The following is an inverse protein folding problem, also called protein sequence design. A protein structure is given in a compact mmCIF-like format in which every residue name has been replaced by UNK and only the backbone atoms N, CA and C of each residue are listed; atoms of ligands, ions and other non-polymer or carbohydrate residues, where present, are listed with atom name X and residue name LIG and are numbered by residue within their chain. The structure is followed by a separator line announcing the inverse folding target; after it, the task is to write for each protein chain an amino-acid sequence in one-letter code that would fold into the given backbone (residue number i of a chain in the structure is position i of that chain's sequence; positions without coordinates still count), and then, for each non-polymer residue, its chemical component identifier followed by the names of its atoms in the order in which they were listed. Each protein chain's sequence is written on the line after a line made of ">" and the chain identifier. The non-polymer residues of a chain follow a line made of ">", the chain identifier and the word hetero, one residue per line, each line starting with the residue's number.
data_IF_924244093760
#
_entry.id   IF_924244093760
#
_cell.length_a   1.000
_cell.length_b   1.000
_cell.length_c   1.000
_cell.angle_alpha   90.00
_cell.angle_beta   90.00
_cell.angle_gamma   90.00
#
_symmetry.space_group_name_H-M   'P 1'
#
loop_
_entity.id
_entity.type
_entity.pdbx_description
1 polymer ?
#
# COMPACT_ATOMS: atom_id res chain seq x y z
N UNK A 1 -32.47 -0.09 -47.55
CA UNK A 1 -31.78 -0.39 -46.78
C UNK A 1 -31.59 -1.80 -45.90
N UNK A 2 -30.76 -2.66 -46.02
CA UNK A 2 -30.58 -3.90 -45.44
C UNK A 2 -31.57 -4.01 -44.26
N UNK A 3 -32.25 -5.42 -44.14
CA UNK A 3 -32.91 -5.17 -42.74
C UNK A 3 -33.07 -5.25 -41.52
N UNK A 4 -31.21 -5.67 -41.63
CA UNK A 4 -30.00 -5.74 -40.29
C UNK A 4 -30.04 -4.28 -40.38
N UNK A 5 -29.82 -3.22 -41.07
CA UNK A 5 -29.82 -1.97 -40.99
C UNK A 5 -30.17 -1.50 -39.90
N UNK A 6 -31.84 -1.74 -40.60
CA UNK A 6 -33.19 -1.15 -39.82
C UNK A 6 -33.23 -1.32 -38.28
N UNK A 7 -33.03 -2.78 -38.00
CA UNK A 7 -32.92 -3.24 -36.64
C UNK A 7 -32.10 -3.09 -36.00
N UNK A 8 -31.13 -3.04 -36.27
CA UNK A 8 -29.57 -2.30 -35.38
C UNK A 8 -30.09 -0.81 -35.09
N UNK A 9 -30.19 0.19 -35.88
CA UNK A 9 -30.57 1.34 -35.69
C UNK A 9 -31.75 1.73 -35.03
N UNK A 10 -33.11 0.70 -34.56
CA UNK A 10 -34.23 1.03 -33.32
C UNK A 10 -33.68 0.44 -32.40
N UNK A 11 -32.29 -0.58 -32.33
CA UNK A 11 -31.96 -0.84 -31.34
C UNK A 11 -30.92 0.32 -30.82
N UNK A 12 -30.29 0.71 -31.39
CA UNK A 12 -29.32 2.05 -30.85
C UNK A 12 -30.26 3.08 -30.57
N UNK A 13 -31.14 3.41 -31.11
CA UNK A 13 -32.30 4.51 -30.98
C UNK A 13 -32.79 4.10 -29.11
N UNK A 14 -32.92 2.75 -29.30
CA UNK A 14 -33.79 2.23 -27.68
C UNK A 14 -32.61 3.01 -26.77
N UNK A 15 -31.34 1.97 -26.95
CA UNK A 15 -30.28 2.30 -26.25
C UNK A 15 -29.83 4.15 -25.54
N UNK A 16 -29.76 4.52 -26.50
CA UNK A 16 -29.44 6.17 -26.41
C UNK A 16 -30.57 6.99 -26.16
N UNK A 17 -31.89 6.41 -26.41
CA UNK A 17 -32.76 6.96 -25.50
C UNK A 17 -33.05 6.94 -24.06
N UNK A 18 -33.02 5.30 -23.80
CA UNK A 18 -32.61 4.76 -22.31
C UNK A 18 -31.62 5.55 -21.50
N UNK A 19 -30.66 5.64 -22.20
CA UNK A 19 -29.02 6.15 -21.22
C UNK A 19 -28.96 7.67 -21.39
N UNK A 20 -29.97 8.18 -22.47
CA UNK A 20 -30.23 9.97 -21.91
C UNK A 20 -31.06 10.05 -21.36
N UNK A 21 -32.22 9.59 -20.41
CA UNK A 21 -33.43 9.53 -20.02
C UNK A 21 -32.76 8.36 -18.32
N UNK A 22 -32.03 8.24 -18.57
CA UNK A 22 -31.29 7.48 -17.09
C UNK A 22 -30.58 8.78 -17.16
N UNK A 23 -29.86 9.34 -17.73
CA UNK A 23 -28.83 10.51 -16.97
C UNK A 23 -29.73 11.18 -16.51
N UNK A 24 -30.72 12.20 -17.44
CA UNK A 24 -31.17 13.03 -16.64
C UNK A 24 -32.33 12.97 -15.13
N UNK A 25 -32.22 11.81 -15.12
CA UNK A 25 -33.42 11.53 -13.71
C UNK A 25 -31.82 11.47 -12.63
N UNK A 26 -31.01 10.42 -13.19
CA UNK A 26 -29.82 10.04 -12.41
C UNK A 26 -29.00 11.46 -11.91
N UNK A 27 -28.77 12.54 -12.05
CA UNK A 27 -27.99 13.78 -12.60
C UNK A 27 -28.59 14.55 -11.72
N UNK A 28 -28.15 14.85 -10.34
CA UNK A 28 -28.69 15.71 -9.25
C UNK A 28 -28.66 17.22 -10.11
N UNK A 29 -29.55 17.83 -9.45
CA UNK A 29 -30.05 19.41 -9.77
C UNK A 29 -28.30 20.31 -9.72
N UNK A 30 -27.55 19.74 -8.75
CA UNK A 30 -26.28 20.62 -8.23
C UNK A 30 -24.98 19.86 -9.34
N UNK A 31 -25.20 18.75 -9.70
CA UNK A 31 -24.24 18.15 -10.18
C UNK A 31 -23.44 18.88 -11.16
N UNK A 32 -22.22 19.27 -11.54
CA UNK A 32 -21.79 20.54 -12.36
C UNK A 32 -21.73 21.76 -12.03
N UNK A 33 -22.27 22.35 -11.01
CA UNK A 33 -22.48 23.90 -10.88
C UNK A 33 -20.77 24.31 -9.95
N UNK A 34 -20.09 23.82 -9.49
CA UNK A 34 -18.88 24.14 -9.04
C UNK A 34 -17.76 22.80 -9.49
N UNK A 35 -18.02 22.30 -9.97
CA UNK A 35 -17.27 21.15 -10.94
C UNK A 35 -17.64 19.98 -11.17
N UNK A 36 -16.85 19.35 -11.09
CA UNK A 36 -17.71 17.42 -12.00
C UNK A 36 -18.22 16.66 -10.62
N UNK A 37 -18.62 16.82 -9.75
CA UNK A 37 -19.79 16.68 -8.23
C UNK A 37 -20.92 17.18 -8.34
N UNK A 38 -21.84 16.55 -7.28
CA UNK A 38 -22.92 17.16 -6.64
C UNK A 38 -22.44 18.43 -6.14
N UNK A 39 -22.62 19.82 -6.24
CA UNK A 39 -22.38 20.60 -5.67
C UNK A 39 -23.16 20.99 -3.97
N UNK A 40 -24.04 20.41 -3.71
CA UNK A 40 -25.21 20.10 -2.31
C UNK A 40 -24.23 18.89 -1.54
N UNK A 41 -23.19 18.42 -2.25
CA UNK A 41 -22.55 17.88 -1.42
C UNK A 41 -21.41 18.14 -0.46
N UNK A 42 -21.21 19.43 -0.28
CA UNK A 42 -20.16 20.27 0.54
C UNK A 42 -21.34 20.33 1.37
N UNK A 43 -22.41 20.86 1.73
CA UNK A 43 -23.18 21.52 2.68
C UNK A 43 -23.65 19.78 3.21
N UNK A 44 -23.92 19.04 2.40
CA UNK A 44 -24.30 17.41 3.19
C UNK A 44 -22.91 16.54 3.84
N UNK A 45 -21.97 16.82 4.01
CA UNK A 45 -20.37 16.62 4.21
C UNK A 45 -20.37 17.61 6.04
N UNK A 46 -19.91 18.88 5.01
CA UNK A 46 -20.63 20.16 6.29
C UNK A 46 -21.35 19.50 7.07
N UNK A 47 -22.25 19.50 7.00
CA UNK A 47 -23.43 18.85 8.31
C UNK A 47 -22.82 17.47 8.91
N UNK A 48 -22.34 16.84 8.13
CA UNK A 48 -22.19 15.47 9.35
C UNK A 48 -21.39 15.78 10.80
N UNK A 49 -21.16 15.14 11.69
CA UNK A 49 -20.62 15.52 13.21
C UNK A 49 -19.17 15.22 12.93
N UNK A 50 -18.72 15.61 13.37
CA UNK A 50 -16.91 15.77 13.69
C UNK A 50 -16.47 14.53 14.31
N UNK A 51 -15.64 13.54 13.72
CA UNK A 51 -15.47 12.80 14.34
C UNK A 51 -14.01 12.15 14.86
N UNK A 52 -12.88 12.93 13.60
CA UNK A 52 -11.69 12.84 13.66
C UNK A 52 -11.28 14.47 13.97
N UNK A 53 -10.47 14.60 15.12
CA UNK A 53 -9.83 15.25 15.68
C UNK A 53 -8.76 16.26 14.76
N UNK A 54 -8.33 15.40 14.23
CA UNK A 54 -6.93 15.63 13.05
C UNK A 54 -5.28 15.81 13.84
N UNK A 55 -4.81 15.47 13.17
CA UNK A 55 -3.20 15.19 13.58
C UNK A 55 -3.06 16.36 14.39
N UNK A 56 -2.86 17.63 14.11
CA UNK A 56 -2.59 19.18 14.48
C UNK A 56 -3.12 19.01 16.39
N UNK A 57 -4.24 18.65 16.19
CA UNK A 57 -4.71 18.80 17.78
C UNK A 57 -4.13 18.02 18.91
N UNK A 58 -3.67 16.16 18.26
CA UNK A 58 -2.89 15.72 18.77
C UNK A 58 -1.68 16.19 19.22
N UNK A 59 -0.83 16.73 18.59
CA UNK A 59 0.29 17.54 18.98
C UNK A 59 0.69 18.03 19.72
N UNK A 60 -0.61 19.23 19.81
CA UNK A 60 -0.67 19.68 21.15
C UNK A 60 -0.53 19.66 22.65
N UNK A 61 -1.01 18.36 22.56
CA UNK A 61 -0.42 17.88 23.94
C UNK A 61 0.03 16.81 24.32
N UNK A 62 0.48 16.13 22.75
CA UNK A 62 1.23 14.80 22.59
C UNK A 62 2.43 15.21 21.66
N UNK A 63 3.17 16.11 22.17
CA UNK A 63 4.09 16.90 21.09
C UNK A 63 5.62 15.85 21.30
N UNK A 64 6.18 15.33 22.50
CA UNK A 64 6.95 14.56 22.05
C UNK A 64 7.35 13.03 21.04
N UNK A 65 5.82 12.74 21.52
CA UNK A 65 5.66 11.44 20.55
C UNK A 65 5.38 12.09 19.15
N UNK A 66 4.87 13.13 18.94
CA UNK A 66 4.91 13.77 17.85
C UNK A 66 5.88 13.85 16.54
N UNK A 67 7.16 14.95 17.43
CA UNK A 67 8.53 14.52 16.99
C UNK A 67 9.09 13.29 16.73
N UNK A 68 8.83 12.33 17.80
CA UNK A 68 9.33 10.83 17.51
C UNK A 68 8.86 10.51 15.89
N UNK A 69 7.27 10.23 16.27
CA UNK A 69 6.64 10.35 14.90
C UNK A 69 7.18 10.56 13.60
N UNK A 70 7.09 12.32 13.82
CA UNK A 70 7.48 13.17 12.50
C UNK A 70 8.80 12.81 11.55
N UNK A 71 9.81 12.13 12.74
CA UNK A 71 11.24 12.03 12.39
C UNK A 71 11.44 10.71 11.97
N UNK A 72 10.21 9.59 11.77
CA UNK A 72 10.03 8.41 11.56
C UNK A 72 10.00 7.92 10.51
N UNK A 73 9.80 6.57 9.64
CA UNK A 73 8.96 5.85 8.67
C UNK A 73 7.51 6.17 8.83
N UNK A 74 7.17 6.66 10.02
CA UNK A 74 5.56 6.56 9.59
C UNK A 74 5.01 8.23 10.15
N UNK A 75 5.54 9.27 9.55
CA UNK A 75 6.26 10.67 9.52
C UNK A 75 4.70 11.01 8.88
N UNK A 76 4.46 10.23 7.64
CA UNK A 76 3.14 10.34 7.07
C UNK A 76 1.33 9.59 7.18
N UNK A 77 1.60 8.91 8.64
CA UNK A 77 0.62 8.67 8.89
C UNK A 77 -0.32 9.51 10.06
N UNK A 78 -1.41 9.93 10.14
CA UNK A 78 -1.87 10.65 11.18
C UNK A 78 -2.08 9.62 12.51
N UNK A 79 -2.13 10.11 13.16
CA UNK A 79 -2.77 9.58 15.10
C UNK A 79 -3.30 8.69 14.84
N UNK A 80 -4.77 8.91 14.25
CA UNK A 80 -6.21 8.44 14.38
C UNK A 80 -6.24 6.87 12.86
N UNK A 81 -5.18 7.11 12.22
CA UNK A 81 -5.03 5.98 11.74
C UNK A 81 -5.20 4.48 12.31
N UNK A 82 -4.54 4.63 13.19
CA UNK A 82 -4.10 3.34 14.42
C UNK A 82 -4.81 3.67 15.70
N UNK A 83 -4.86 5.07 16.26
CA UNK A 83 -5.83 5.17 17.27
C UNK A 83 -7.29 5.66 17.19
N UNK A 84 -7.83 5.18 16.14
CA UNK A 84 -8.85 5.53 15.70
C UNK A 84 -9.55 6.96 16.17
N UNK A 85 -10.86 7.32 15.21
CA UNK A 85 -11.40 8.60 15.45
C UNK A 85 -11.48 9.00 16.86
N UNK A 86 -10.92 10.14 17.00
CA UNK A 86 -10.35 10.74 18.57
C UNK A 86 -10.92 12.16 19.05
N UNK A 87 -11.89 12.65 18.24
CA UNK A 87 -12.75 13.74 18.37
C UNK A 87 -13.05 14.51 20.15
N UNK A 88 -13.92 12.97 20.49
CA UNK A 88 -14.63 13.07 21.72
C UNK A 88 -12.90 12.98 22.75
N UNK A 89 -11.99 12.73 22.52
CA UNK A 89 -10.95 12.70 23.28
C UNK A 89 -9.98 14.16 23.26
N UNK A 90 -10.19 14.61 21.95
CA UNK A 90 -9.55 16.01 22.02
C UNK A 90 -10.43 16.98 22.90
N UNK A 91 -11.78 16.99 23.15
CA UNK A 91 -13.04 17.57 23.99
C UNK A 91 -12.62 17.06 25.46
N UNK A 92 -12.64 16.17 25.90
CA UNK A 92 -12.53 15.68 26.99
C UNK A 92 -11.68 14.10 27.23
N UNK A 93 -10.39 14.43 27.39
CA UNK A 93 -9.31 14.06 27.55
C UNK A 93 -9.09 12.56 28.06
N UNK A 94 -9.95 13.06 29.48
CA UNK A 94 -9.55 12.48 30.83
C UNK A 94 -10.86 11.31 30.75
N UNK A 95 -12.19 11.37 29.54
CA UNK A 95 -12.80 10.34 30.03
C UNK A 95 -13.20 10.04 28.80
N UNK A 96 -12.64 10.22 27.49
CA UNK A 96 -12.51 9.40 25.92
C UNK A 96 -11.20 9.38 25.50
N UNK A 97 -10.67 7.95 26.07
CA UNK A 97 -9.31 7.24 25.96
C UNK A 97 -9.62 6.71 24.45
N UNK A 98 -8.30 7.05 23.38
CA UNK A 98 -8.43 6.55 21.87
C UNK A 98 -8.03 5.41 22.14
N UNK A 99 -8.23 3.83 21.76
CA UNK A 99 -7.88 2.64 21.65
C UNK A 99 -6.45 2.96 21.57
N UNK A 100 -5.69 2.38 21.86
CA UNK A 100 -4.04 1.67 21.26
C UNK A 100 -3.84 0.31 21.02
N UNK A 101 -3.68 0.12 19.52
CA UNK A 101 -3.68 -0.92 18.80
C UNK A 101 -2.31 -2.07 19.33
N UNK A 102 -2.91 -2.61 20.21
CA UNK A 102 -1.11 -3.36 20.61
C UNK A 102 -0.75 -4.54 20.19
N UNK A 103 -1.88 -5.25 19.64
CA UNK A 103 -1.97 -6.53 19.07
C UNK A 103 -1.52 -6.69 17.74
N UNK A 104 -0.74 -7.94 17.03
CA UNK A 104 -0.69 -7.96 15.91
C UNK A 104 -1.28 -8.08 14.50
N UNK A 105 -2.78 -7.76 15.09
CA UNK A 105 -3.70 -7.99 13.74
C UNK A 105 -3.34 -6.38 13.49
N UNK A 106 -3.15 -5.09 13.36
CA UNK A 106 -3.35 -4.20 13.21
C UNK A 106 -2.03 -3.83 11.90
N UNK A 107 -0.89 -3.97 12.36
CA UNK A 107 0.34 -3.69 11.35
C UNK A 107 0.08 -4.58 10.42
N UNK A 108 -0.02 -5.38 10.13
CA UNK A 108 0.04 -6.33 8.74
C UNK A 108 -1.35 -5.88 7.96
N UNK A 109 -2.02 -4.99 8.34
CA UNK A 109 -3.04 -4.03 7.11
C UNK A 109 -2.55 -3.40 6.58
N UNK A 110 -1.38 -3.27 6.62
CA UNK A 110 -0.41 -2.07 5.65
C UNK A 110 0.97 -2.80 5.03
N UNK A 111 1.50 -3.42 6.66
CA UNK A 111 2.68 -4.54 6.43
C UNK A 111 2.52 -5.95 5.65
N UNK A 112 1.53 -6.50 5.68
CA UNK A 112 1.05 -7.54 5.10
C UNK A 112 1.62 -7.66 3.49
N UNK A 113 2.08 -8.66 3.21
CA UNK A 113 2.46 -8.96 2.06
C UNK A 113 1.37 -8.66 1.10
N UNK A 114 1.45 -7.50 0.10
CA UNK A 114 0.71 -7.76 -1.22
C UNK A 114 1.32 -7.21 -2.22
N UNK A 115 1.18 -8.37 -3.89
CA UNK A 115 1.94 -8.18 -4.49
C UNK A 115 1.49 -6.60 -5.56
N UNK A 116 0.39 -6.03 -4.87
CA UNK A 116 0.42 -4.50 -5.71
C UNK A 116 1.28 -3.56 -4.98
N UNK A 117 1.83 -3.69 -3.84
CA UNK A 117 2.64 -2.71 -3.34
C UNK A 117 3.82 -3.11 -3.94
N UNK A 118 4.77 -1.11 -4.16
CA UNK A 118 6.43 -1.15 -4.77
C UNK A 118 7.08 -1.85 -4.24
N UNK A 119 7.69 -2.46 -5.15
CA UNK A 119 9.02 -2.90 -4.13
C UNK A 119 10.40 -1.90 -3.19
N UNK A 120 10.44 -2.77 -2.16
CA UNK A 120 11.32 -1.74 -0.98
C UNK A 120 9.81 -1.23 -0.30
N UNK A 121 8.69 -1.11 -0.44
CA UNK A 121 8.04 -0.91 0.86
C UNK A 121 8.37 -2.39 1.80
N UNK A 122 8.23 -1.68 2.81
CA UNK A 122 8.57 -2.71 4.23
C UNK A 122 7.23 -3.75 4.23
N UNK A 123 7.18 -4.99 3.93
CA UNK A 123 6.52 -6.24 4.00
C UNK A 123 6.65 -7.42 4.57
N UNK A 124 6.42 -7.85 5.17
CA UNK A 124 6.10 -9.51 6.21
C UNK A 124 5.10 -10.06 5.44
N UNK A 125 4.95 -11.40 5.99
CA UNK A 125 4.43 -12.30 6.28
C UNK A 125 4.36 -13.02 7.48
N UNK A 126 2.82 -12.23 7.90
CA UNK A 126 2.05 -12.68 9.26
C UNK A 126 2.20 -13.99 9.41
N UNK A 127 2.27 -15.13 9.17
CA UNK A 127 2.33 -16.39 9.19
C UNK A 127 3.79 -16.97 9.51
N UNK A 128 5.14 -16.44 8.58
CA UNK A 128 6.53 -16.84 9.41
C UNK A 128 7.04 -16.10 10.11
N UNK A 129 6.77 -14.09 9.76
CA UNK A 129 7.62 -13.53 10.78
C UNK A 129 7.29 -13.41 12.21
N UNK A 130 8.16 -14.20 12.74
CA UNK A 130 7.73 -13.90 14.73
C UNK A 130 6.47 -13.92 14.65
N UNK A 131 5.85 -15.66 14.79
CA UNK A 131 4.58 -16.01 15.10
C UNK A 131 3.97 -15.70 16.18
N UNK A 132 2.65 -15.48 16.68
CA UNK A 132 2.16 -15.25 17.80
C UNK A 132 2.62 -14.03 18.86
N UNK A 133 3.63 -13.80 18.44
CA UNK A 133 4.15 -12.20 19.30
C UNK A 133 4.05 -10.89 18.67
N UNK A 134 3.45 -10.10 19.37
CA UNK A 134 2.93 -9.03 19.23
C UNK A 134 4.29 -7.90 18.27
N UNK A 135 3.80 -6.80 17.26
CA UNK A 135 4.87 -6.72 16.64
C UNK A 135 5.79 -5.80 17.42
N UNK A 136 4.77 -4.82 18.70
CA UNK A 136 5.26 -3.58 19.37
C UNK A 136 6.04 -3.93 20.22
N UNK A 137 6.46 -5.71 20.22
CA UNK A 137 7.65 -6.36 21.56
C UNK A 137 9.23 -5.95 20.92
N UNK A 138 9.01 -5.90 19.75
CA UNK A 138 10.79 -5.30 18.64
C UNK A 138 10.91 -4.28 17.68
N UNK A 139 9.29 -3.49 17.16
CA UNK A 139 9.32 -2.35 17.20
C UNK A 139 8.64 -1.22 17.64
N UNK A 140 8.82 0.02 17.68
CA UNK A 140 7.83 1.12 17.89
C UNK A 140 7.31 1.25 17.18
N UNK A 141 5.99 1.32 17.03
CA UNK A 141 4.97 2.07 16.07
C UNK A 141 5.35 3.53 15.48
N UNK A 142 6.06 4.28 16.53
CA UNK A 142 5.76 5.74 16.70
C UNK A 142 7.20 6.18 15.99
N UNK A 143 8.11 5.19 16.39
CA UNK A 143 9.74 5.06 15.51
C UNK A 143 9.98 3.39 15.17
N UNK A 144 9.11 3.44 14.09
CA UNK A 144 9.68 1.80 13.39
C UNK A 144 10.35 1.68 12.58
N UNK A 145 11.66 1.59 13.53
CA UNK A 145 12.82 1.53 12.75
C UNK A 145 13.24 -0.47 12.69
N UNK A 146 13.51 -1.17 11.92
CA UNK A 146 14.23 -2.37 11.96
C UNK A 146 15.07 -2.32 12.53
N UNK A 147 15.32 -3.12 13.37
CA UNK A 147 16.63 -2.93 14.84
C UNK A 147 17.71 -3.72 13.54
N UNK A 148 17.78 -4.58 12.94
CA UNK A 148 18.96 -4.92 11.58
C UNK A 148 18.25 -4.62 10.04
N UNK A 149 18.98 -3.79 9.23
CA UNK A 149 18.40 -4.01 7.76
C UNK A 149 17.79 -5.22 7.51
N UNK A 150 17.49 -5.82 6.69
CA UNK A 150 16.73 -6.66 6.02
C UNK A 150 18.16 -7.62 5.46
N UNK A 151 18.07 -8.99 6.49
CA UNK A 151 19.09 -9.91 6.22
C UNK A 151 19.39 -10.82 4.33
N UNK A 152 18.00 -10.69 4.38
CA UNK A 152 17.66 -11.31 2.85
C UNK A 152 17.30 -10.44 1.76
N UNK A 153 17.32 -10.91 0.46
CA UNK A 153 16.40 -10.85 -0.36
C UNK A 153 14.81 -9.93 -0.08
N UNK A 154 14.03 -11.05 0.69
CA UNK A 154 12.97 -11.31 0.53
C UNK A 154 11.97 -9.47 1.43
N UNK A 155 13.36 -9.64 2.41
CA UNK A 155 12.77 -8.30 3.28
C UNK A 155 12.36 -6.95 2.53
N UNK A 156 12.25 -6.64 1.11
CA UNK A 156 12.06 -5.94 0.06
C UNK A 156 11.73 -6.68 -1.11
N UNK A 157 12.35 -7.85 -1.40
CA UNK A 157 11.67 -8.14 -3.08
C UNK A 157 11.02 -9.68 -2.55
N UNK A 158 10.23 -9.58 -1.57
CA UNK A 158 9.31 -10.59 -1.40
C UNK A 158 8.53 -11.26 -3.11
N UNK A 159 7.80 -10.04 -3.55
CA UNK A 159 7.57 -10.78 -4.64
C UNK A 159 7.79 -11.47 -5.64
N UNK A 160 9.72 -10.89 -6.08
CA UNK A 160 10.57 -10.92 -6.85
C UNK A 160 10.29 -12.84 -6.46
N UNK A 161 11.16 -12.88 -4.91
CA UNK A 161 11.33 -14.23 -4.06
C UNK A 161 9.79 -15.54 -4.13
N UNK A 162 8.88 -14.99 -4.04
CA UNK A 162 7.55 -15.86 -4.49
C UNK A 162 7.07 -16.18 -6.41
N UNK A 163 7.99 -14.85 -7.11
CA UNK A 163 8.20 -15.76 -8.37
C UNK A 163 9.13 -16.39 -8.62
N UNK A 164 10.28 -16.20 -7.96
CA UNK A 164 11.07 -17.28 -8.19
C UNK A 164 10.89 -18.78 -7.77
N UNK A 165 10.31 -18.69 -6.88
CA UNK A 165 10.61 -19.73 -6.13
C UNK A 165 9.42 -21.29 -6.60
N UNK A 166 8.64 -20.70 -7.81
CA UNK A 166 7.80 -21.98 -8.98
C UNK A 166 8.47 -21.23 -10.20
N UNK A 167 9.33 -21.03 -10.47
CA UNK A 167 10.46 -20.87 -11.47
C UNK A 167 11.24 -22.21 -11.09
N UNK A 168 12.21 -22.23 -12.84
CA UNK A 168 12.90 -23.63 -12.58
C UNK A 168 14.18 -23.85 -11.98
N UNK A 169 14.52 -22.47 -11.61
CA UNK A 169 15.87 -21.40 -11.12
C UNK A 169 15.69 -21.32 -9.36
N UNK A 170 14.42 -21.75 -8.99
CA UNK A 170 13.81 -21.96 -7.72
C UNK A 170 15.12 -21.85 -6.55
N UNK A 171 15.99 -22.60 -6.83
CA UNK A 171 17.24 -23.06 -6.39
C UNK A 171 18.36 -22.38 -6.39
N UNK A 172 18.28 -21.22 -7.26
CA UNK A 172 19.71 -20.54 -7.06
C UNK A 172 19.84 -19.71 -6.39
N UNK A 173 20.69 -18.83 -5.69
CA UNK A 173 20.64 -17.86 -5.24
C UNK A 173 20.86 -16.82 -6.11
N UNK A 174 20.20 -15.59 -5.42
CA UNK A 174 20.10 -14.34 -6.30
C UNK A 174 21.20 -13.85 -7.03
N UNK A 175 22.66 -13.49 -6.23
CA UNK A 175 23.71 -13.15 -6.40
C UNK A 175 24.56 -14.04 -7.63
N UNK A 176 24.01 -15.48 -7.83
CA UNK A 176 24.20 -16.29 -9.17
C UNK A 176 24.08 -15.40 -10.57
N UNK A 177 22.71 -14.77 -10.27
CA UNK A 177 22.52 -13.82 -11.63
C UNK A 177 22.90 -12.32 -11.17
N UNK A 178 22.42 -12.08 -10.22
CA UNK A 178 23.20 -10.38 -9.56
C UNK A 178 24.37 -10.30 -9.14
N UNK A 179 24.63 -8.95 -9.77
CA UNK A 179 25.80 -8.64 -9.33
C UNK A 179 25.38 -7.68 -8.15
N UNK A 180 26.98 -6.85 -7.47
CA UNK A 180 26.53 -5.81 -6.30
C UNK A 180 25.15 -6.11 -5.09
N UNK A 181 25.01 -7.05 -5.05
CA UNK A 181 24.09 -6.83 -4.33
C UNK A 181 23.80 -6.71 -2.59
N UNK A 182 25.59 -7.02 -2.43
CA UNK A 182 25.70 -6.33 -0.73
C UNK A 182 25.75 -5.17 -0.85
N UNK A 183 26.33 -4.04 -1.45
CA UNK A 183 26.31 -2.90 -1.42
C UNK A 183 24.85 -2.14 -1.62
N UNK A 184 23.90 -2.79 -2.69
CA UNK A 184 22.63 -2.74 -2.40
C UNK A 184 21.65 -2.60 -1.71
N UNK A 185 22.14 -4.07 -0.44
CA UNK A 185 21.33 -4.30 0.58
C UNK A 185 21.60 -3.22 1.44
N UNK A 186 23.17 -3.20 1.55
CA UNK A 186 23.72 -2.13 2.67
C UNK A 186 23.68 -0.76 2.57
N UNK A 187 23.11 -0.54 1.42
CA UNK A 187 23.11 1.09 1.38
C UNK A 187 21.66 1.68 1.74
N UNK A 188 21.51 2.95 2.50
CA UNK A 188 20.25 3.91 3.24
C UNK A 188 19.84 3.78 1.80
N UNK A 189 19.96 4.13 0.62
CA UNK A 189 19.15 4.35 -0.43
C UNK A 189 19.73 3.40 -1.62
N UNK A 190 18.98 2.54 -1.54
CA UNK A 190 19.15 1.36 -2.28
C UNK A 190 18.61 1.71 -3.67
N UNK A 191 17.95 2.63 -3.85
CA UNK A 191 17.43 2.38 -5.20
C UNK A 191 18.00 3.44 -5.96
N UNK A 192 18.61 3.67 -5.87
CA UNK A 192 20.25 4.38 -6.34
C UNK A 192 21.32 3.81 -6.46
N UNK A 193 21.69 2.58 -6.31
CA UNK A 193 22.51 1.22 -6.28
C UNK A 193 21.59 0.05 -6.39
N UNK A 194 21.44 0.15 -7.92
CA UNK A 194 20.19 -1.03 -7.83
C UNK A 194 21.61 -2.54 -8.42
N UNK A 195 20.94 -3.91 -8.01
CA UNK A 195 22.19 -4.78 -8.79
C UNK A 195 21.84 -4.71 -10.35
N UNK A 196 22.98 -5.18 -10.43
CA UNK A 196 23.00 -5.49 -12.10
C UNK A 196 22.47 -6.83 -12.55
N UNK A 197 22.18 -6.95 -13.62
CA UNK A 197 22.05 -8.37 -14.92
C UNK A 197 22.32 -8.78 -15.36
N UNK A 198 22.88 -10.15 -16.13
CA UNK A 198 23.43 -10.63 -16.76
C UNK A 198 23.09 -9.80 -18.45
N UNK A 199 23.63 -9.24 -18.91
CA UNK A 199 23.41 -8.65 -20.47
C UNK A 199 23.45 -9.59 -21.53
N UNK A 200 24.57 -10.76 -21.16
CA UNK A 200 25.02 -12.14 -22.41
C UNK A 200 24.46 -13.36 -21.62
N UNK A 201 24.49 -14.07 -22.99
CA UNK A 201 24.20 -16.04 -22.28
C UNK A 201 25.00 -16.08 -21.68
N UNK A 202 26.19 -15.82 -21.77
CA UNK A 202 27.33 -16.36 -21.40
C UNK A 202 27.53 -17.28 -19.86
N UNK A 203 27.02 -16.40 -18.97
CA UNK A 203 26.27 -16.85 -17.62
C UNK A 203 25.39 -18.43 -17.65
N UNK A 204 24.13 -17.92 -18.58
CA UNK A 204 23.41 -19.32 -18.69
C UNK A 204 23.76 -20.39 -19.44
N UNK A 205 24.98 -20.02 -20.40
CA UNK A 205 25.52 -21.07 -20.63
C UNK A 205 26.66 -21.90 -20.09
N UNK A 206 27.11 -21.41 -18.36
CA UNK A 206 28.04 -22.33 -18.23
C UNK A 206 26.83 -23.47 -16.97
N UNK A 207 25.62 -23.63 -17.29
CA UNK A 207 24.73 -24.57 -16.78
C UNK A 207 23.99 -25.30 -18.00
N UNK A 208 23.98 -24.37 -19.42
CA UNK A 208 23.32 -25.48 -20.25
C UNK A 208 23.72 -25.53 -21.90
N UNK A 209 25.26 -24.97 -21.86
CA UNK A 209 25.56 -25.36 -23.18
C UNK A 209 26.04 -27.03 -23.49
N UNK A 210 26.11 -27.66 -21.93
CA UNK A 210 26.36 -28.98 -22.60
C UNK A 210 25.04 -29.65 -22.81
N UNK A 211 25.09 -30.66 -23.63
CA UNK A 211 23.96 -31.83 -24.53
C UNK A 211 23.77 -32.45 -23.14
N UNK A 212 24.26 -32.34 -21.84
CA UNK A 212 23.65 -33.31 -21.09
C UNK A 212 23.15 -32.24 -19.87
N UNK A 213 22.69 -31.08 -20.20
CA UNK A 213 22.10 -29.85 -19.46
C UNK A 213 21.10 -30.98 -18.46
N UNK A 214 20.26 -30.71 -17.46
CA UNK A 214 19.50 -31.18 -17.03
C UNK A 214 17.71 -30.51 -17.13
#
# INVERSE_FOLDING_TARGET
>A
MPQQVQRLVIVFVVAIGALVGARQIMTPESFGKTGHYRAAAIDSVLTLPIRYAGEQVCLDCHDDIGEMKISSNHSGLSCEVCHAPAAGHADDPDTFLPPAPRQRGYCPLCHGYNPSRPSGFPQIDPVSHNPVQACVTCHDPHAPEPPDGPAECQGCHQGIVRTKAVSHHAQLPCARCHANTEEHRASPHPRELLPDKPRTRALCGECHASADAP
#
